data_IF_500254256466
#
_entry.id   IF_500254256466
#
_cell.length_a   1.000
_cell.length_b   1.000
_cell.length_c   1.000
_cell.angle_alpha   90.00
_cell.angle_beta   90.00
_cell.angle_gamma   90.00
#
_symmetry.space_group_name_H-M   'P 1'
#
loop_
_entity.id
_entity.type
_entity.pdbx_description
1 polymer ?
#
# COMPACT_ATOMS: atom_id res chain seq x y z
N UNK A 1 13.32 8.99 -10.62
CA UNK A 1 11.62 8.83 -10.55
C UNK A 1 11.76 7.44 -11.85
N UNK A 2 12.54 6.00 -11.35
CA UNK A 2 12.37 5.38 -12.33
C UNK A 2 12.92 3.78 -11.44
N UNK A 3 12.04 3.06 -12.21
CA UNK A 3 12.31 1.53 -11.30
C UNK A 3 11.99 1.16 -9.89
N UNK A 4 12.09 0.49 -9.28
CA UNK A 4 11.40 0.51 -7.87
C UNK A 4 11.28 1.81 -7.05
N UNK A 5 12.52 2.50 -7.01
CA UNK A 5 12.40 3.63 -6.32
C UNK A 5 11.44 4.91 -6.96
N UNK A 6 11.25 4.72 -8.45
CA UNK A 6 9.94 5.58 -8.79
C UNK A 6 8.62 5.10 -8.57
N UNK A 7 8.67 3.62 -8.28
CA UNK A 7 7.47 2.89 -7.97
C UNK A 7 7.42 3.31 -6.56
N UNK A 8 8.14 3.28 -5.48
CA UNK A 8 7.99 3.84 -3.93
C UNK A 8 7.36 5.38 -3.86
N UNK A 9 7.85 6.10 -5.12
CA UNK A 9 7.56 7.40 -4.64
C UNK A 9 5.77 7.84 -5.34
N UNK A 10 5.61 6.91 -6.47
CA UNK A 10 4.33 6.98 -6.42
C UNK A 10 3.18 6.39 -5.70
N UNK A 11 3.63 4.89 -5.06
CA UNK A 11 3.37 4.70 -3.64
C UNK A 11 2.93 5.52 -2.61
N UNK A 12 3.76 6.11 -2.42
CA UNK A 12 3.51 6.93 -1.45
C UNK A 12 3.13 8.24 -1.19
N UNK A 13 2.87 8.74 -2.73
CA UNK A 13 1.51 9.77 -2.86
C UNK A 13 0.34 8.93 -2.98
N UNK A 14 0.09 7.68 -2.86
CA UNK A 14 -0.79 7.25 -2.89
C UNK A 14 -1.32 7.30 -1.47
N UNK A 15 -0.33 6.72 -0.97
CA UNK A 15 -0.69 5.82 0.61
C UNK A 15 -0.90 7.59 1.50
N UNK A 16 -0.27 8.19 1.30
CA UNK A 16 -0.34 9.71 1.72
C UNK A 16 -1.91 10.28 1.24
N UNK A 17 -1.97 10.33 0.36
CA UNK A 17 -3.24 10.48 -0.29
C UNK A 17 -4.62 10.02 -0.35
N UNK A 18 -4.74 8.88 0.13
CA UNK A 18 -5.79 7.71 0.56
C UNK A 18 -5.78 8.54 2.59
N UNK A 19 -4.58 8.50 3.38
CA UNK A 19 -4.69 8.96 4.46
C UNK A 19 -5.26 10.27 4.82
N UNK A 20 -4.68 11.26 3.73
CA UNK A 20 -5.58 12.54 3.77
C UNK A 20 -7.16 12.53 3.16
N UNK A 21 -7.38 12.01 2.63
CA UNK A 21 -8.68 11.20 2.53
C UNK A 21 -9.93 10.74 3.42
N UNK A 22 -8.91 9.94 4.08
CA UNK A 22 -9.70 9.67 5.20
C UNK A 22 -9.78 10.18 6.77
N UNK A 23 -8.44 11.19 6.88
CA UNK A 23 -8.58 12.23 7.74
C UNK A 23 -9.60 13.59 7.54
N UNK A 24 -9.90 14.26 5.90
CA UNK A 24 -10.84 15.04 5.15
C UNK A 24 -12.30 14.27 5.86
N UNK A 25 -12.33 13.34 5.82
CA UNK A 25 -13.91 12.69 6.70
C UNK A 25 -14.87 13.25 5.64
N UNK A 26 -15.07 13.98 4.43
CA UNK A 26 -16.26 13.99 3.42
C UNK A 26 -17.16 12.91 3.31
N UNK A 27 -18.36 13.79 3.98
CA UNK A 27 -20.02 12.89 4.15
C UNK A 27 -20.53 12.28 2.68
N UNK A 28 -19.50 13.05 1.66
CA UNK A 28 -20.33 12.29 0.59
C UNK A 28 -19.15 11.60 -0.69
N UNK A 29 -18.19 11.44 0.15
CA UNK A 29 -16.79 11.06 -0.90
C UNK A 29 -15.99 10.17 0.75
N UNK A 30 -16.80 9.67 1.07
CA UNK A 30 -16.22 8.94 2.50
C UNK A 30 -14.65 7.64 2.44
N UNK A 31 -13.87 8.49 3.20
CA UNK A 31 -12.79 7.66 2.42
C UNK A 31 -12.42 6.34 2.53
N UNK A 32 -11.32 5.76 1.36
CA UNK A 32 -11.85 4.61 0.75
C UNK A 32 -10.56 4.16 0.26
N UNK A 33 -10.15 3.42 -0.60
CA UNK A 33 -8.76 2.61 -0.87
C UNK A 33 -8.77 2.71 -2.22
N UNK A 34 -9.58 3.00 -3.35
CA UNK A 34 -9.18 3.49 -4.86
C UNK A 34 -8.64 4.82 -4.90
N UNK A 35 -8.07 5.09 -6.21
CA UNK A 35 -7.22 6.40 -6.70
C UNK A 35 -7.97 7.04 -6.89
N UNK A 36 -8.29 8.14 -6.86
CA UNK A 36 -9.33 9.38 -8.48
C UNK A 36 -10.84 8.55 -8.61
N UNK A 37 -11.33 7.70 -7.97
CA UNK A 37 -12.71 6.76 -8.18
C UNK A 37 -13.43 8.18 -8.78
N UNK A 38 -13.14 9.86 -8.16
CA UNK A 38 -13.84 10.62 -8.12
C UNK A 38 -14.11 11.78 -9.12
N UNK A 39 -12.84 10.63 -10.13
CA UNK A 39 -12.72 11.41 -11.59
C UNK A 39 -12.36 11.14 -12.93
N UNK A 40 -12.53 9.82 -12.63
CA UNK A 40 -13.01 8.44 -13.59
C UNK A 40 -14.30 8.75 -14.47
N UNK A 41 -13.99 8.92 -15.53
CA UNK A 41 -15.65 9.62 -16.12
C UNK A 41 -16.36 8.01 -17.11
N UNK A 42 -17.40 8.09 -17.27
CA UNK A 42 -18.53 7.59 -17.54
C UNK A 42 -17.52 6.86 -18.66
N UNK A 43 -17.36 5.41 -18.76
CA UNK A 43 -16.94 4.84 -20.23
C UNK A 43 -15.41 4.41 -20.43
N UNK A 44 -14.82 4.93 -18.80
CA UNK A 44 -13.29 4.11 -18.54
C UNK A 44 -13.71 2.82 -18.30
N UNK A 45 -14.44 2.04 -17.79
CA UNK A 45 -14.30 0.68 -17.66
C UNK A 45 -14.11 0.24 -16.47
N UNK A 46 -13.59 1.07 -15.49
CA UNK A 46 -13.55 0.43 -14.15
C UNK A 46 -13.46 1.69 -13.13
N UNK A 47 -13.48 1.43 -11.41
CA UNK A 47 -13.99 2.42 -10.78
C UNK A 47 -13.37 3.47 -10.25
N UNK A 48 -11.97 3.12 -10.68
CA UNK A 48 -11.22 3.87 -9.98
C UNK A 48 -10.01 3.90 -11.13
N UNK A 49 -8.87 4.91 -11.26
CA UNK A 49 -7.35 4.73 -11.72
C UNK A 49 -6.61 3.98 -11.33
N UNK A 50 -6.42 3.51 -10.37
CA UNK A 50 -5.95 2.42 -8.84
C UNK A 50 -6.50 1.62 -8.15
N UNK A 51 -6.10 0.80 -7.77
CA UNK A 51 -6.32 -0.33 -6.47
C UNK A 51 -5.26 -0.31 -5.68
N UNK A 52 -6.14 -0.06 -4.54
CA UNK A 52 -4.52 -0.54 -3.22
C UNK A 52 -4.68 -1.81 -2.77
N UNK A 53 -6.30 -2.55 -3.07
CA UNK A 53 -6.56 -3.63 -2.42
C UNK A 53 -5.83 -4.94 -3.07
N UNK A 54 -6.36 -5.23 -4.55
CA UNK A 54 -5.48 -5.99 -5.94
C UNK A 54 -5.30 -4.88 -6.40
N UNK A 55 -4.12 -4.88 -6.73
CA UNK A 55 -3.38 -3.74 -8.26
C UNK A 55 -3.92 -3.79 -9.22
N UNK A 56 -3.91 -4.97 -9.29
CA UNK A 56 -4.22 -5.73 -10.89
C UNK A 56 -5.75 -5.39 -11.42
N UNK A 57 -6.53 -5.20 -10.51
CA UNK A 57 -8.20 -4.33 -10.99
C UNK A 57 -7.87 -3.31 -11.91
N UNK A 58 -6.62 -2.70 -12.10
CA UNK A 58 -6.55 -1.71 -12.81
C UNK A 58 -5.68 -2.42 -14.28
N UNK A 59 -5.50 -3.39 -14.52
CA UNK A 59 -4.88 -4.59 -15.95
C UNK A 59 -3.63 -4.66 -15.74
N UNK A 60 -2.91 -3.58 -15.28
CA UNK A 60 -1.74 -3.63 -15.51
C UNK A 60 -0.65 -3.50 -14.08
N UNK A 61 -1.31 -2.91 -13.06
CA UNK A 61 -0.47 -2.58 -11.33
C UNK A 61 -0.01 -4.33 -10.96
N UNK A 62 1.21 -4.46 -10.54
CA UNK A 62 1.54 -5.57 -9.81
C UNK A 62 1.05 -5.57 -8.26
N UNK A 63 0.33 -6.60 -8.55
CA UNK A 63 0.13 -7.30 -6.99
C UNK A 63 1.10 -7.57 -5.80
N UNK A 64 2.16 -8.04 -6.51
CA UNK A 64 3.68 -8.72 -5.57
C UNK A 64 4.53 -8.32 -6.75
N UNK A 65 6.06 -8.54 -5.83
CA UNK A 65 7.30 -7.89 -6.13
C UNK A 65 7.70 -9.31 -6.75
N UNK A 66 8.74 -8.70 -7.73
CA UNK A 66 9.04 -9.58 -8.57
C UNK A 66 10.16 -9.17 -8.97
N UNK A 67 11.31 -9.82 -9.84
CA UNK A 67 12.54 -9.24 -10.27
C UNK A 67 12.23 -8.38 -11.40
N UNK A 68 11.33 -8.46 -12.30
CA UNK A 68 11.07 -7.43 -13.51
C UNK A 68 10.40 -6.57 -13.14
N UNK A 69 9.99 -6.20 -11.81
CA UNK A 69 9.28 -4.95 -11.70
C UNK A 69 9.83 -3.44 -11.65
N UNK A 70 10.88 -3.66 -11.45
CA UNK A 70 11.53 -2.05 -11.74
C UNK A 70 12.08 -1.81 -13.06
N UNK A 71 11.04 -2.87 -14.35
CA UNK A 71 10.62 -2.54 -15.56
C UNK A 71 9.57 -1.72 -16.03
N UNK A 72 8.56 -1.61 -15.22
CA UNK A 72 6.90 -1.58 -15.44
C UNK A 72 7.31 -0.11 -14.78
N UNK A 73 6.25 0.78 -16.02
CA UNK A 73 6.04 2.20 -15.75
C UNK A 73 5.32 2.22 -14.01
N UNK A 74 6.16 3.29 -13.64
CA UNK A 74 6.56 3.66 -12.06
C UNK A 74 4.81 3.79 -11.44
N UNK A 75 3.90 4.39 -12.08
CA UNK A 75 2.59 3.73 -11.95
C UNK A 75 1.98 2.38 -11.12
N UNK A 76 2.85 1.38 -12.06
CA UNK A 76 1.88 0.23 -12.17
C UNK A 76 3.01 -1.02 -11.19
N UNK A 77 4.45 -0.36 -11.24
CA UNK A 77 5.32 -0.69 -9.94
C UNK A 77 4.61 -0.28 -8.57
N UNK A 78 4.31 0.51 -8.38
CA UNK A 78 3.65 1.28 -6.99
C UNK A 78 2.77 0.26 -6.90
N UNK A 79 1.83 -0.51 -7.30
CA UNK A 79 0.88 -1.41 -7.27
C UNK A 79 1.20 -2.31 -5.72
N UNK A 80 2.43 -2.81 -5.68
CA UNK A 80 3.42 -3.79 -4.56
C UNK A 80 3.13 -3.01 -3.42
N UNK A 81 3.20 -1.49 -2.93
CA UNK A 81 3.64 -0.62 -2.10
C UNK A 81 1.99 -0.30 -1.54
N UNK A 82 1.30 0.15 -2.69
CA UNK A 82 0.29 0.35 -2.44
C UNK A 82 -1.13 -1.18 -1.74
N UNK A 83 -0.58 -2.16 -2.04
CA UNK A 83 -1.04 -3.52 -1.63
C UNK A 83 -0.41 -3.57 -0.27
N UNK A 84 0.61 -3.62 0.04
CA UNK A 84 1.01 -3.40 1.28
C UNK A 84 0.74 -2.74 2.18
N UNK A 85 0.23 -1.65 1.86
CA UNK A 85 -0.50 -0.61 2.58
C UNK A 85 -1.27 -1.01 3.03
N UNK A 86 -2.75 -1.15 1.94
CA UNK A 86 -3.73 -1.80 2.15
C UNK A 86 -3.84 -3.32 3.37
N UNK A 87 -2.86 -3.83 2.98
CA UNK A 87 -2.61 -5.43 3.57
C UNK A 87 -2.30 -5.05 5.40
N UNK A 88 -1.75 -3.75 5.12
CA UNK A 88 -0.95 -3.76 6.87
C UNK A 88 -2.00 -3.06 7.71
N UNK A 89 -2.72 -1.92 6.87
CA UNK A 89 -3.70 -1.30 7.39
C UNK A 89 -5.44 -2.51 7.98
N UNK A 90 -5.44 -3.09 6.70
CA UNK A 90 -6.80 -3.95 6.97
C UNK A 90 -6.58 -4.77 7.11
N UNK A 91 -5.54 -5.72 6.71
CA UNK A 91 -5.86 -7.30 6.70
C UNK A 91 -6.05 -7.78 5.49
N UNK A 92 -5.49 -9.12 5.25
CA UNK A 92 -6.11 -10.22 4.25
C UNK A 92 -7.50 -10.46 3.73
N UNK A 93 -7.98 -10.70 2.54
CA UNK A 93 -9.58 -11.13 2.51
C UNK A 93 -10.94 -10.37 2.35
N UNK A 94 -12.04 -10.96 1.75
CA UNK A 94 -13.07 -10.01 1.90
C UNK A 94 -13.66 -9.50 3.15
N UNK A 95 -14.13 -7.89 2.58
CA UNK A 95 -14.38 -7.05 3.33
C UNK A 95 -15.08 -6.05 2.62
N UNK A 96 -16.06 -5.06 3.45
CA UNK A 96 -16.59 -3.84 2.78
C UNK A 96 -16.40 -2.75 3.55
N UNK A 97 -15.69 -1.70 3.31
CA UNK A 97 -15.22 -0.62 3.83
C UNK A 97 -15.95 0.89 2.81
N UNK A 98 -16.91 1.54 4.11
CA UNK A 98 -17.71 2.39 3.51
C UNK A 98 -18.50 2.57 2.36
N UNK A 99 -19.06 0.79 2.16
CA UNK A 99 -19.74 0.82 0.89
C UNK A 99 -18.91 -0.20 0.41
N UNK A 100 -17.65 0.14 -0.23
CA UNK A 100 -17.06 -0.68 -1.19
C UNK A 100 -16.02 -2.04 -0.47
N UNK A 101 -16.35 -2.87 -1.73
CA UNK A 101 -16.23 -4.12 -1.41
C UNK A 101 -14.83 -4.62 -1.78
N UNK A 102 -13.69 -5.15 -1.02
CA UNK A 102 -12.54 -5.50 -0.80
C UNK A 102 -12.25 -6.85 -1.28
N UNK A 103 -11.36 -8.02 -1.65
CA UNK A 103 -10.74 -8.98 -1.66
C UNK A 103 -9.62 -9.08 -1.79
N UNK A 104 -8.66 -8.69 -0.91
CA UNK A 104 -7.49 -8.62 -0.99
C UNK A 104 -6.57 -10.02 -1.10
N UNK A 105 -6.00 -10.85 -1.65
CA UNK A 105 -5.19 -11.98 -1.64
C UNK A 105 -3.78 -11.35 -0.99
N UNK A 106 -3.12 -12.85 -0.97
CA UNK A 106 -1.62 -13.12 -0.29
C UNK A 106 -0.75 -13.48 -1.36
N UNK A 107 0.55 -12.95 -1.28
CA UNK A 107 1.35 -14.04 -2.36
C UNK A 107 1.98 -15.65 -1.69
N UNK A 108 2.13 -15.73 -0.65
CA UNK A 108 2.00 -16.28 0.37
C UNK A 108 0.88 -17.63 1.22
N UNK A 109 -0.17 -17.19 0.45
CA UNK A 109 -1.40 -17.69 1.04
C UNK A 109 -2.05 -17.36 2.19
N UNK A 110 -0.89 -16.76 3.45
CA UNK A 110 -0.78 -16.41 4.97
C UNK A 110 -1.68 -15.32 5.09
N UNK A 111 -2.75 -15.73 5.99
CA UNK A 111 -3.39 -14.23 6.42
C UNK A 111 -2.91 -13.03 6.92
N UNK A 112 -3.64 -11.83 6.98
CA UNK A 112 -2.43 -10.75 7.50
C UNK A 112 -3.89 -10.04 8.17
N UNK A 113 -3.21 -9.67 9.56
CA UNK A 113 -4.24 -9.04 10.29
C UNK A 113 -4.09 -7.60 10.55
N UNK A 114 -4.94 -6.87 9.74
CA UNK A 114 -4.40 -5.33 10.08
C UNK A 114 -4.29 -4.57 11.11
N UNK A 115 -3.39 -3.48 11.47
CA UNK A 115 -3.10 -2.86 12.58
C UNK A 115 -3.86 -1.56 12.47
N UNK A 116 -4.46 -1.20 11.72
CA UNK A 116 -5.35 0.18 11.05
C UNK A 116 -4.30 1.27 10.61
N UNK A 117 -4.87 2.25 9.83
CA UNK A 117 -4.37 3.32 8.85
C UNK A 117 -3.68 4.18 9.95
N UNK A 118 -4.17 4.82 10.94
CA UNK A 118 -3.25 5.44 12.15
C UNK A 118 -1.73 5.04 11.79
N UNK A 119 -1.67 3.75 11.91
CA UNK A 119 -0.46 3.33 12.46
C UNK A 119 0.41 3.03 11.05
N UNK A 120 -0.51 2.40 10.00
CA UNK A 120 -0.09 2.78 8.58
C UNK A 120 0.49 4.00 7.79
N UNK A 121 0.19 5.17 8.40
CA UNK A 121 0.34 6.36 7.87
C UNK A 121 2.18 6.75 8.78
N UNK A 122 1.81 6.57 10.18
CA UNK A 122 2.99 7.13 11.18
C UNK A 122 4.22 5.82 10.76
N UNK A 123 4.12 4.78 10.80
CA UNK A 123 4.97 4.03 10.40
C UNK A 123 5.80 4.52 8.92
N UNK A 124 4.93 4.85 7.78
CA UNK A 124 5.36 5.13 6.28
C UNK A 124 5.65 6.55 6.70
N UNK A 125 5.20 7.13 7.57
CA UNK A 125 6.11 8.89 6.96
C UNK A 125 7.02 8.89 7.96
N UNK A 126 7.28 7.96 9.21
CA UNK A 126 8.94 7.72 9.64
C UNK A 126 9.73 6.82 9.05
N UNK A 127 9.60 6.08 7.99
CA UNK A 127 9.95 5.30 7.51
C UNK A 127 10.95 6.39 5.85
N UNK A 128 9.72 7.04 5.25
CA UNK A 128 10.18 7.56 4.17
C UNK A 128 11.02 9.31 4.84
N UNK A 129 10.88 9.44 6.08
CA UNK A 129 11.40 10.55 6.38
C UNK A 129 12.65 10.63 7.24
N UNK A 130 12.76 9.13 7.75
CA UNK A 130 13.92 8.78 8.63
C UNK A 130 15.17 7.91 7.77
N UNK A 131 14.39 6.91 7.45
CA UNK A 131 15.25 5.89 6.80
C UNK A 131 15.56 5.51 5.16
N UNK A 132 14.44 6.56 3.84
CA UNK A 132 14.30 5.97 2.87
C UNK A 132 15.15 7.08 2.25
N UNK A 133 15.70 6.98 0.81
CA UNK A 133 16.71 8.09 0.43
C UNK A 133 16.26 7.99 -1.14
N UNK A 134 16.87 8.35 -2.30
CA UNK A 134 16.36 8.54 -3.37
C UNK A 134 16.47 6.78 -4.34
N UNK A 135 17.61 6.25 -3.75
CA UNK A 135 18.17 5.18 -4.68
C UNK A 135 17.05 3.59 -3.50
N UNK A 136 16.15 4.05 -2.60
CA UNK A 136 15.39 3.33 -1.81
C UNK A 136 14.72 2.22 -3.18
N UNK A 137 14.99 0.82 -2.86
CA UNK A 137 14.28 -0.17 -3.60
C UNK A 137 12.81 -0.72 -2.66
N UNK A 138 12.42 -2.01 -3.38
CA UNK A 138 11.32 -2.58 -2.42
C UNK A 138 11.52 -3.42 -0.90
N UNK A 139 12.96 -3.71 -1.21
CA UNK A 139 13.45 -4.50 0.02
C UNK A 139 14.43 -3.35 1.17
N UNK A 140 14.25 -2.17 0.59
CA UNK A 140 14.79 -1.42 1.37
C UNK A 140 13.61 -0.66 2.14
N UNK A 141 12.37 -0.89 1.43
CA UNK A 141 11.32 -0.09 1.81
C UNK A 141 10.82 -0.84 3.43
N UNK A 142 11.07 -2.28 3.06
CA UNK A 142 10.66 -2.91 4.22
C UNK A 142 11.57 -3.07 5.30
N UNK A 143 12.92 -2.98 5.05
CA UNK A 143 13.87 -2.80 6.33
C UNK A 143 13.11 -1.23 7.00
N UNK A 144 13.08 -0.05 5.79
CA UNK A 144 13.14 1.16 6.97
C UNK A 144 11.48 1.23 7.81
N UNK A 145 10.76 0.54 6.82
CA UNK A 145 9.24 0.09 7.88
C UNK A 145 9.11 -0.38 8.85
N UNK A 146 9.97 -1.68 9.12
CA UNK A 146 10.49 -2.14 10.14
C UNK A 146 11.41 -1.61 11.21
N UNK A 147 12.17 -0.74 10.72
CA UNK A 147 12.73 0.04 11.75
C UNK A 147 11.97 1.13 12.20
N UNK A 148 10.82 1.81 11.24
CA UNK A 148 9.76 2.91 11.86
C UNK A 148 9.27 2.40 12.83
N UNK A 149 8.46 0.84 12.58
CA UNK A 149 7.67 0.16 13.31
C UNK A 149 8.46 0.09 14.97
N UNK A 150 9.77 -0.65 14.89
CA UNK A 150 10.31 -0.86 15.71
C UNK A 150 10.47 0.50 16.81
N UNK A 151 11.02 1.40 16.35
CA UNK A 151 11.08 2.98 16.77
C UNK A 151 9.40 3.02 17.22
N UNK A 152 8.86 3.07 16.69
CA UNK A 152 7.35 3.91 17.28
C UNK A 152 6.45 2.61 18.25
N UNK A 153 6.76 1.03 18.24
CA UNK A 153 5.78 0.26 18.73
C UNK A 153 6.97 -0.98 19.90
N UNK A 154 8.51 -0.87 19.07
CA UNK A 154 9.10 -1.50 19.50
C UNK A 154 9.40 -3.11 18.81
N UNK A 155 10.65 -3.32 18.74
CA UNK A 155 10.79 -4.40 18.22
C UNK A 155 10.03 -5.92 18.79
N UNK A 156 9.71 -6.49 17.82
CA UNK A 156 8.55 -7.56 17.81
C UNK A 156 6.96 -7.32 18.64
N UNK A 157 7.02 -6.16 18.57
CA UNK A 157 5.67 -5.83 18.62
C UNK A 157 4.75 -6.12 17.47
N UNK A 158 3.03 -6.72 17.97
CA UNK A 158 2.13 -6.70 16.85
C UNK A 158 2.19 -5.72 15.30
N UNK A 159 2.83 -4.19 15.80
CA UNK A 159 2.96 -3.39 14.57
C UNK A 159 4.27 -3.99 13.56
N UNK A 160 5.33 -4.01 14.28
CA UNK A 160 6.63 -4.60 14.07
C UNK A 160 6.72 -6.00 13.02
N UNK A 161 5.39 -6.63 13.69
CA UNK A 161 5.18 -8.30 12.96
C UNK A 161 4.15 -7.95 12.03
N UNK A 162 3.15 -7.19 12.23
CA UNK A 162 2.42 -6.98 11.14
C UNK A 162 2.80 -6.30 9.84
N UNK A 163 4.14 -5.58 9.75
CA UNK A 163 4.79 -4.84 8.67
C UNK A 163 5.51 -6.16 8.10
N UNK A 164 6.02 -6.90 9.02
CA UNK A 164 6.89 -8.16 8.13
C UNK A 164 6.15 -9.03 7.54
N UNK A 165 4.74 -9.31 7.96
CA UNK A 165 4.02 -10.14 7.44
C UNK A 165 3.08 -9.53 5.96
N UNK A 166 2.82 -8.09 6.36
CA UNK A 166 2.73 -7.84 4.98
C UNK A 166 3.49 -7.69 4.15
N UNK A 167 4.49 -7.68 4.10
CA UNK A 167 5.66 -7.08 3.14
C UNK A 167 6.22 -8.57 2.65
N UNK A 168 5.85 -9.52 3.34
CA UNK A 168 5.58 -10.72 3.08
C UNK A 168 4.70 -11.47 1.85
N UNK A 169 3.33 -11.09 2.37
CA UNK A 169 2.48 -10.89 1.58
C UNK A 169 2.31 -10.36 0.01
N UNK A 170 3.47 -9.38 0.02
CA UNK A 170 3.45 -8.91 -1.38
C UNK A 170 4.91 -9.59 -1.97
N UNK A 171 5.22 -10.37 -1.09
CA UNK A 171 6.50 -11.05 -2.02
C UNK A 171 7.63 -10.29 -2.29
N UNK A 172 7.92 -9.42 -0.63
CA UNK A 172 8.95 -8.67 -0.90
C UNK A 172 9.73 -9.23 0.84
N UNK A 173 10.66 -10.21 0.75
CA UNK A 173 11.06 -10.86 1.79
C UNK A 173 12.29 -9.34 2.49
#
# INVERSE_FOLDING_TARGET
>A
YSGESGGLNEATSDILGTMVEWHAGNATDTGDYLIGERIVKPGFGKAALRFMDKPSKDGNSADYWSSSLGNLDVHYSSGVANHFAYLLAEGSGAKTINGVSYDSPTANGQSVTGIGRDKVGKIWYRALTVYMTSSTKYAGARTATLNAAKDLYGAGSAEYNAVGAAWSAVNVS
#
